data_IF_108283094343
#
_entry.id   IF_108283094343
#
_cell.length_a   1.000
_cell.length_b   1.000
_cell.length_c   1.000
_cell.angle_alpha   90.00
_cell.angle_beta   90.00
_cell.angle_gamma   90.00
#
_symmetry.space_group_name_H-M   'P 1'
#
loop_
_entity.id
_entity.type
_entity.pdbx_description
1 polymer ?
#
# COMPACT_ATOMS: atom_id res chain seq x y z
N UNK A 1 21.78 3.17 1.12
CA UNK A 1 22.52 2.01 -0.03
C UNK A 1 21.24 1.59 -0.93
N UNK A 2 21.66 1.57 -2.10
CA UNK A 2 20.25 0.91 -3.20
C UNK A 2 20.55 -0.99 -3.51
N UNK A 3 19.09 -1.01 -3.09
CA UNK A 3 18.68 -2.41 -2.65
C UNK A 3 19.67 -3.10 -4.27
N UNK A 4 19.65 -2.55 -5.12
CA UNK A 4 21.01 -3.33 -6.10
C UNK A 4 22.58 -3.12 -5.89
N UNK A 5 22.61 -2.32 -5.09
CA UNK A 5 24.41 -2.05 -4.53
C UNK A 5 24.69 -3.75 -3.82
N UNK A 6 23.79 -3.60 -3.56
CA UNK A 6 23.43 -4.97 -2.13
C UNK A 6 23.59 -6.34 -2.83
N UNK A 7 22.70 -6.38 -3.86
CA UNK A 7 22.78 -7.55 -4.48
C UNK A 7 23.88 -8.07 -5.55
N UNK A 8 24.71 -6.56 -6.04
CA UNK A 8 25.88 -6.73 -6.77
C UNK A 8 26.78 -6.92 -5.66
N UNK A 9 26.57 -6.43 -4.51
CA UNK A 9 28.00 -6.79 -3.34
C UNK A 9 27.88 -8.59 -2.91
N UNK A 10 27.02 -9.31 -3.32
CA UNK A 10 26.50 -10.89 -2.78
C UNK A 10 26.68 -11.79 -4.07
N UNK A 11 27.33 -11.00 -5.20
CA UNK A 11 27.93 -11.98 -6.18
C UNK A 11 26.49 -12.08 -7.11
N UNK A 12 25.10 -11.37 -7.31
CA UNK A 12 24.26 -11.31 -8.30
C UNK A 12 24.91 -10.96 -9.28
N UNK A 13 24.70 -11.64 -10.47
CA UNK A 13 24.94 -11.43 -12.29
C UNK A 13 24.43 -9.66 -12.13
N UNK A 14 24.93 -9.03 -13.05
CA UNK A 14 24.14 -7.54 -13.54
C UNK A 14 22.71 -8.25 -14.33
N UNK A 15 23.10 -8.93 -15.23
CA UNK A 15 21.92 -9.42 -16.28
C UNK A 15 21.22 -9.87 -15.79
N UNK A 16 20.91 -10.44 -14.65
CA UNK A 16 19.85 -11.07 -13.59
C UNK A 16 19.00 -10.07 -13.21
N UNK A 17 19.75 -9.13 -12.34
CA UNK A 17 19.19 -7.78 -11.78
C UNK A 17 18.45 -7.29 -12.95
N UNK A 18 19.09 -7.21 -14.01
CA UNK A 18 18.11 -6.18 -15.20
C UNK A 18 17.30 -6.87 -15.91
N UNK A 19 17.10 -8.11 -15.69
CA UNK A 19 15.74 -8.72 -16.09
C UNK A 19 14.75 -8.70 -15.11
N UNK A 20 15.03 -8.43 -14.05
CA UNK A 20 13.92 -8.13 -13.13
C UNK A 20 13.84 -6.78 -12.42
N UNK A 21 14.60 -5.83 -12.66
CA UNK A 21 14.56 -4.36 -13.01
C UNK A 21 13.10 -3.47 -12.63
N UNK A 22 12.22 -3.67 -13.99
CA UNK A 22 10.75 -3.21 -14.04
C UNK A 22 10.20 -3.25 -12.81
N UNK A 23 10.05 -4.96 -12.53
CA UNK A 23 9.43 -5.56 -11.71
C UNK A 23 9.62 -5.25 -9.92
N UNK A 24 11.03 -5.00 -10.31
CA UNK A 24 11.63 -4.20 -8.60
C UNK A 24 11.38 -2.76 -8.98
N UNK A 25 11.35 -1.89 -9.31
CA UNK A 25 10.56 -0.45 -9.33
C UNK A 25 9.28 -0.32 -9.20
N UNK A 26 8.15 -1.47 -9.41
CA UNK A 26 6.95 -1.97 -8.84
C UNK A 26 6.66 -2.40 -7.25
N UNK A 27 7.38 -3.46 -7.33
CA UNK A 27 7.20 -4.39 -5.70
C UNK A 27 8.41 -3.51 -4.32
N UNK A 28 9.36 -3.34 -4.93
CA UNK A 28 10.17 -2.13 -4.04
C UNK A 28 10.19 -1.35 -3.75
N UNK A 29 9.77 -0.41 -4.73
CA UNK A 29 9.54 1.38 -4.16
C UNK A 29 8.52 1.68 -3.94
N UNK A 30 7.32 0.66 -4.17
CA UNK A 30 5.63 0.90 -4.17
C UNK A 30 5.48 0.68 -2.87
N UNK A 31 6.60 0.69 -1.81
CA UNK A 31 6.04 0.26 -0.09
C UNK A 31 6.99 1.64 0.85
N UNK A 32 6.91 2.61 -0.07
CA UNK A 32 7.37 4.34 0.71
C UNK A 32 6.76 4.21 1.31
N UNK A 33 5.36 4.05 1.52
CA UNK A 33 4.24 4.70 2.51
C UNK A 33 3.03 3.93 2.18
N UNK A 34 3.35 2.81 4.05
CA UNK A 34 2.52 1.75 3.73
C UNK A 34 0.61 2.64 4.12
N UNK A 35 0.63 3.92 5.28
CA UNK A 35 -0.26 4.56 4.96
C UNK A 35 -0.95 5.16 3.73
N UNK A 36 -0.56 5.25 2.76
CA UNK A 36 -0.67 6.16 1.42
C UNK A 36 -1.18 4.73 0.83
N UNK A 37 -0.94 3.61 0.60
CA UNK A 37 -1.23 2.64 0.20
C UNK A 37 -2.56 1.71 0.96
N UNK A 38 -2.64 2.40 2.20
CA UNK A 38 -3.88 1.54 2.52
C UNK A 38 -5.21 3.03 2.29
N UNK A 39 -4.84 3.85 2.24
CA UNK A 39 -5.79 4.95 1.60
C UNK A 39 -6.33 4.62 -0.01
N UNK A 40 -5.11 4.35 -0.80
CA UNK A 40 -5.27 4.12 -2.19
C UNK A 40 -6.43 2.64 -2.47
N UNK A 41 -6.05 1.80 -1.62
CA UNK A 41 -6.76 0.38 -1.53
C UNK A 41 -8.21 0.71 -1.06
N UNK A 42 -8.14 1.58 0.21
CA UNK A 42 -9.62 1.50 0.76
C UNK A 42 -10.64 2.95 -0.52
N UNK A 43 -10.12 3.59 -1.28
CA UNK A 43 -10.84 4.21 -2.28
C UNK A 43 -10.97 3.54 -3.44
N UNK A 44 -9.92 2.36 -3.90
CA UNK A 44 -10.24 1.58 -4.92
C UNK A 44 -11.33 0.90 -4.54
N UNK A 45 -11.73 0.30 -3.68
CA UNK A 45 -12.95 -0.95 -2.80
C UNK A 45 -14.21 0.63 -3.15
N UNK A 46 -14.14 1.87 -2.45
CA UNK A 46 -15.12 2.40 -2.41
C UNK A 46 -15.71 2.66 -3.89
N UNK A 47 -14.72 2.93 -4.76
CA UNK A 47 -15.20 3.16 -6.48
C UNK A 47 -15.86 1.69 -6.82
N UNK A 48 -15.48 0.74 -6.28
CA UNK A 48 -15.91 -0.68 -6.85
C UNK A 48 -17.48 -0.70 -7.24
N UNK A 49 -18.12 -1.18 -8.30
CA UNK A 49 -19.47 -0.75 -8.44
C UNK A 49 -20.26 -2.47 -7.43
N UNK A 50 -19.38 -3.61 -7.30
CA UNK A 50 -19.98 -4.37 -6.66
C UNK A 50 -20.41 -4.52 -5.14
N UNK A 51 -19.92 -3.16 -4.43
CA UNK A 51 -19.47 -2.22 -3.14
C UNK A 51 -20.59 -1.74 -2.51
N UNK A 52 -21.84 -1.96 -1.94
CA UNK A 52 -22.96 -1.14 -1.78
C UNK A 52 -22.54 0.29 -1.03
N UNK A 53 -22.80 1.10 -1.62
CA UNK A 53 -22.88 2.34 -1.07
C UNK A 53 -22.60 2.78 0.28
N UNK A 54 -23.80 1.92 1.50
CA UNK A 54 -23.64 2.34 2.58
C UNK A 54 -22.94 1.70 3.51
N UNK A 55 -22.16 0.40 2.72
CA UNK A 55 -21.21 -0.31 3.54
C UNK A 55 -19.64 1.13 3.90
N UNK A 56 -19.27 0.91 5.04
CA UNK A 56 -18.10 1.55 5.29
C UNK A 56 -17.16 1.05 5.00
N UNK A 57 -15.81 1.47 4.48
CA UNK A 57 -14.62 1.02 4.29
C UNK A 57 -13.73 1.60 5.34
N UNK A 58 -13.33 0.68 6.30
CA UNK A 58 -12.38 1.04 7.44
C UNK A 58 -10.67 0.90 6.69
N UNK A 59 -9.82 1.55 7.04
CA UNK A 59 -7.94 1.24 6.50
C UNK A 59 -7.54 1.01 8.01
N UNK A 60 -6.81 0.00 8.06
CA UNK A 60 -6.42 0.20 9.23
C UNK A 60 -4.32 0.00 9.07
N UNK A 61 -3.60 -0.01 10.14
CA UNK A 61 -2.22 -0.39 9.84
C UNK A 61 -1.89 -1.18 11.21
N UNK A 62 -1.00 -2.34 11.36
CA UNK A 62 -1.18 -2.78 12.19
C UNK A 62 0.93 -3.18 12.15
N UNK A 63 0.97 -2.52 13.93
CA UNK A 63 2.34 -2.53 13.95
C UNK A 63 2.69 -3.81 14.86
N UNK A 64 3.77 -4.73 13.72
CA UNK A 64 4.10 -5.64 14.12
C UNK A 64 4.48 -6.34 15.44
N UNK A 65 5.39 -5.43 16.02
CA UNK A 65 6.28 -5.36 17.71
C UNK A 65 5.21 -4.85 18.77
N UNK A 66 4.71 -4.17 18.80
CA UNK A 66 3.73 -3.57 19.52
C UNK A 66 2.25 -4.10 19.30
N UNK A 67 1.68 -4.00 18.54
CA UNK A 67 0.23 -4.85 18.11
C UNK A 67 -0.47 -3.44 18.56
N UNK A 68 -0.20 -2.53 18.31
CA UNK A 68 -0.97 -1.20 18.18
C UNK A 68 -1.41 -1.41 16.86
N UNK A 69 -2.75 -1.09 17.00
CA UNK A 69 -3.48 -0.06 15.27
C UNK A 69 -3.71 0.54 15.81
N UNK A 70 -3.29 1.45 14.25
CA UNK A 70 -3.34 2.42 14.16
C UNK A 70 -4.56 2.53 12.72
N UNK A 71 -5.54 3.46 12.80
CA UNK A 71 -6.94 4.21 12.03
C UNK A 71 -6.24 4.87 11.25
N UNK A 72 -6.05 4.45 9.78
CA UNK A 72 -5.57 5.35 8.64
C UNK A 72 -6.94 6.17 8.03
N UNK A 73 -7.85 5.01 7.87
CA UNK A 73 -9.29 5.43 7.13
C UNK A 73 -10.09 5.34 8.54
N UNK A 74 -10.94 6.01 8.59
CA UNK A 74 -12.41 5.53 9.42
C UNK A 74 -13.54 5.82 8.20
N UNK A 75 -14.11 4.52 8.01
CA UNK A 75 -14.95 4.31 7.13
C UNK A 75 -16.78 5.42 7.04
N UNK A 76 -16.93 5.24 8.62
CA UNK A 76 -18.16 6.17 9.05
C UNK A 76 -17.89 7.79 8.53
N UNK A 77 -16.76 8.56 9.41
CA UNK A 77 -16.58 9.75 8.80
C UNK A 77 -16.57 10.17 7.69
N UNK A 78 -15.57 9.43 6.65
CA UNK A 78 -15.70 9.36 5.10
C UNK A 78 -16.49 9.24 4.79
N UNK A 79 -17.59 8.26 4.61
CA UNK A 79 -18.88 8.20 4.05
C UNK A 79 -19.74 9.51 4.01
N UNK A 80 -19.62 9.78 5.45
CA UNK A 80 -20.57 11.36 5.92
C UNK A 80 -19.82 12.49 5.25
N UNK A 81 -18.62 12.71 4.76
CA UNK A 81 -17.87 13.68 4.34
C UNK A 81 -18.15 13.20 2.86
N UNK A 82 -17.98 12.68 2.00
CA UNK A 82 -18.81 12.10 0.90
C UNK A 82 -19.47 12.04 -0.21
N UNK A 83 -20.92 11.49 0.74
CA UNK A 83 -21.97 11.43 0.39
C UNK A 83 -22.90 13.08 1.12
N UNK A 84 -22.58 13.66 2.51
CA UNK A 84 -23.49 14.68 2.81
C UNK A 84 -22.71 16.24 1.85
N UNK A 85 -21.43 16.10 1.34
CA UNK A 85 -21.13 17.48 -0.08
C UNK A 85 -21.97 17.35 -1.39
#
# INVERSE_FOLDING_TARGET
KDLTEKMLARGIAPEAIHMVRKEMERWADGFTHPAENVEDTVDELRMNPLIPKDVPIHGLIFHPRTGEIEVIVNGYTQMKQYYEK
#
